data_IF_323295006552
#
_entry.id   IF_323295006552
#
_cell.length_a   1.000
_cell.length_b   1.000
_cell.length_c   1.000
_cell.angle_alpha   90.00
_cell.angle_beta   90.00
_cell.angle_gamma   90.00
#
_symmetry.space_group_name_H-M   'P 1'
#
loop_
_entity.id
_entity.type
_entity.pdbx_description
1 polymer ?
#
# COMPACT_ATOMS: atom_id res chain seq x y z
N UNK A 1 -9.19 -18.49 -14.23
CA UNK A 1 -8.95 -17.09 -15.16
C UNK A 1 -8.25 -16.19 -14.26
N UNK A 2 -6.82 -15.95 -14.68
CA UNK A 2 -6.02 -14.61 -14.13
C UNK A 2 -6.82 -13.47 -14.44
N UNK A 3 -7.29 -12.66 -12.84
CA UNK A 3 -7.89 -11.57 -13.18
C UNK A 3 -7.14 -10.98 -13.88
N UNK A 4 -7.39 -9.70 -14.90
CA UNK A 4 -6.52 -8.74 -14.87
C UNK A 4 -6.51 -8.27 -14.02
N UNK A 5 -4.96 -7.99 -13.79
CA UNK A 5 -3.79 -6.80 -12.92
C UNK A 5 -3.70 -5.43 -13.88
N UNK A 6 -3.73 -4.65 -12.69
CA UNK A 6 -3.67 -3.57 -13.28
C UNK A 6 -2.07 -3.62 -13.25
N UNK A 7 -1.69 -3.01 -14.54
CA UNK A 7 -0.70 -2.18 -14.88
C UNK A 7 -0.30 -0.90 -14.85
N UNK A 8 1.11 -0.57 -14.16
CA UNK A 8 1.29 1.20 -14.16
C UNK A 8 2.40 1.35 -15.05
N UNK A 9 2.23 2.89 -15.30
CA UNK A 9 2.96 3.22 -16.56
C UNK A 9 5.16 3.21 -16.29
N UNK A 10 5.12 2.93 -14.90
CA UNK A 10 6.30 2.42 -14.66
C UNK A 10 6.49 1.58 -13.47
N UNK A 11 7.30 0.95 -13.05
CA UNK A 11 7.49 -0.41 -12.01
C UNK A 11 7.35 1.18 -10.56
N UNK A 12 6.37 0.25 -9.43
CA UNK A 12 5.59 1.22 -8.59
C UNK A 12 6.90 0.14 -7.45
N UNK A 13 7.51 1.13 -6.64
CA UNK A 13 7.81 0.54 -5.16
C UNK A 13 6.64 1.42 -4.20
N UNK A 14 6.08 0.54 -3.18
CA UNK A 14 4.83 0.62 -2.61
C UNK A 14 5.44 0.65 -0.96
N UNK A 15 5.54 1.72 -0.35
CA UNK A 15 6.11 1.20 1.19
C UNK A 15 4.60 1.33 2.11
N UNK A 16 4.84 0.85 2.90
CA UNK A 16 3.83 0.75 4.26
C UNK A 16 4.06 1.35 5.20
N UNK A 17 3.06 1.71 5.91
CA UNK A 17 3.55 2.61 6.76
C UNK A 17 2.41 2.62 7.85
N UNK A 18 2.55 2.80 8.71
CA UNK A 18 0.94 2.89 10.24
C UNK A 18 1.44 1.71 11.14
N UNK A 19 0.87 2.15 12.31
CA UNK A 19 1.16 1.25 13.76
C UNK A 19 1.35 -0.38 13.18
N UNK A 20 1.98 -1.24 14.41
CA UNK A 20 1.50 -3.05 14.19
C UNK A 20 -0.04 -3.11 14.34
N UNK A 21 -0.76 -4.21 13.75
CA UNK A 21 -1.96 -4.21 13.88
C UNK A 21 -3.14 -3.32 13.05
N UNK A 22 -2.49 -2.35 12.34
CA UNK A 22 -2.91 -1.52 11.33
C UNK A 22 -3.25 -1.58 10.36
N UNK A 23 -3.15 -3.73 10.11
CA UNK A 23 -3.77 -3.88 8.91
C UNK A 23 -2.82 -4.05 7.78
N UNK A 24 -1.50 -3.19 7.85
CA UNK A 24 -0.63 -3.25 6.00
C UNK A 24 -0.27 -4.96 5.60
N UNK A 25 -0.17 -5.92 6.06
CA UNK A 25 0.40 -6.67 5.46
C UNK A 25 -0.74 -7.88 5.26
N UNK A 26 -2.00 -7.55 5.93
CA UNK A 26 -3.30 -8.12 5.00
C UNK A 26 -3.47 -7.27 3.83
N UNK A 27 -3.35 -5.85 3.43
CA UNK A 27 -3.71 -5.26 2.42
C UNK A 27 -2.54 -5.57 1.47
N UNK A 28 -1.25 -5.55 1.83
CA UNK A 28 -0.09 -5.82 0.91
C UNK A 28 -0.44 -7.38 0.25
N UNK A 29 -0.91 -8.45 0.99
CA UNK A 29 -1.13 -9.41 0.03
C UNK A 29 -2.24 -9.68 -0.20
N UNK A 30 -3.19 -9.31 0.05
CA UNK A 30 -4.31 -8.72 -0.88
C UNK A 30 -4.13 -7.72 -2.34
N UNK A 31 -3.56 -6.78 -1.94
CA UNK A 31 -2.60 -5.92 -3.19
C UNK A 31 -2.43 -6.51 -4.24
N UNK A 32 -0.78 -7.57 -3.81
CA UNK A 32 -0.40 -8.46 -4.82
C UNK A 32 -1.17 -9.34 -5.82
N UNK A 33 -2.35 -9.61 -5.36
CA UNK A 33 -3.05 -10.61 -5.72
C UNK A 33 -4.28 -9.91 -6.92
N UNK A 34 -4.03 -8.71 -7.37
CA UNK A 34 -5.01 -7.35 -7.57
C UNK A 34 -3.90 -6.22 -8.46
N UNK A 35 -2.93 -6.26 -8.16
CA UNK A 35 -1.86 -5.25 -8.45
C UNK A 35 -0.51 -6.35 -9.03
N UNK A 36 -0.04 -6.38 -10.56
CA UNK A 36 1.31 -7.45 -10.62
C UNK A 36 2.58 -6.89 -9.80
N UNK A 37 2.42 -7.01 -8.63
CA UNK A 37 3.62 -6.58 -7.77
C UNK A 37 4.22 -8.08 -6.50
N UNK A 38 5.52 -8.28 -6.88
CA UNK A 38 5.82 -8.97 -5.56
C UNK A 38 6.06 -8.41 -4.52
N UNK A 39 5.41 -9.37 -3.15
CA UNK A 39 5.39 -9.00 -2.09
C UNK A 39 6.47 -9.46 -1.04
N UNK A 40 7.42 -8.27 -0.90
CA UNK A 40 8.99 -8.43 -0.14
C UNK A 40 8.42 -7.98 1.37
N UNK A 41 8.34 -9.29 2.16
CA UNK A 41 8.28 -9.05 3.60
C UNK A 41 8.79 -9.81 4.26
N UNK A 42 9.45 -8.90 5.11
CA UNK A 42 11.08 -8.72 6.05
C UNK A 42 10.49 -9.85 7.17
N UNK A 43 9.47 -10.55 7.71
CA UNK A 43 9.35 -11.35 8.71
C UNK A 43 9.20 -12.75 8.34
N UNK A 44 8.40 -13.20 6.82
CA UNK A 44 8.43 -14.24 6.01
C UNK A 44 10.28 -14.42 5.64
N UNK A 45 10.30 -13.75 4.74
CA UNK A 45 11.94 -13.74 4.79
C UNK A 45 12.76 -14.05 6.17
N UNK A 46 12.38 -13.44 7.10
CA UNK A 46 13.68 -13.73 8.63
C UNK A 46 13.25 -15.71 8.88
N UNK A 47 12.21 -15.61 8.82
CA UNK A 47 11.14 -17.13 8.91
C UNK A 47 11.70 -17.96 8.34
N UNK A 48 12.31 -17.61 6.95
CA UNK A 48 12.51 -18.56 5.60
C UNK A 48 14.06 -19.24 5.94
N UNK A 49 14.81 -18.10 6.48
CA UNK A 49 16.35 -17.97 6.67
C UNK A 49 16.82 -18.32 8.12
N UNK A 50 16.03 -18.00 9.16
CA UNK A 50 16.32 -18.99 10.90
C UNK A 50 15.72 -19.69 11.22
N UNK A 51 15.91 -20.22 11.72
CA UNK A 51 15.17 -21.23 12.51
C UNK A 51 14.41 -20.96 14.00
N UNK A 52 15.30 -20.15 14.39
CA UNK A 52 14.44 -19.49 15.83
C UNK A 52 15.56 -17.86 15.45
N UNK A 53 14.36 -17.09 15.10
CA UNK A 53 15.07 -15.49 14.82
C UNK A 53 14.95 -14.55 16.51
N UNK A 54 15.67 -14.09 15.85
CA UNK A 54 16.11 -13.35 17.15
C UNK A 54 16.68 -11.98 17.52
N UNK A 55 16.26 -11.15 15.83
CA UNK A 55 15.93 -10.13 15.84
C UNK A 55 16.98 -9.15 15.88
N UNK A 56 18.08 -9.51 16.26
CA UNK A 56 19.49 -8.90 16.65
C UNK A 56 19.82 -7.68 15.44
N UNK A 57 21.09 -7.11 15.84
CA UNK A 57 21.67 -6.19 14.46
C UNK A 57 22.03 -7.10 13.18
N UNK A 58 22.59 -8.38 13.54
CA UNK A 58 23.34 -9.13 12.07
C UNK A 58 22.13 -9.58 11.43
N UNK A 59 20.90 -9.99 12.33
CA UNK A 59 19.84 -10.78 11.70
C UNK A 59 19.23 -9.13 11.00
N UNK A 60 19.21 -8.40 11.32
CA UNK A 60 18.49 -7.31 11.21
C UNK A 60 19.12 -6.54 9.76
N UNK A 61 20.15 -6.69 9.75
CA UNK A 61 21.39 -6.24 8.79
C UNK A 61 21.08 -7.48 7.07
N UNK A 62 20.93 -8.68 7.38
CA UNK A 62 20.92 -9.89 6.34
C UNK A 62 19.87 -9.74 5.83
N UNK A 63 18.26 -9.19 6.61
CA UNK A 63 16.93 -9.48 6.25
C UNK A 63 16.88 -8.08 5.10
N UNK A 64 17.93 -6.98 5.38
CA UNK A 64 17.22 -5.52 5.07
C UNK A 64 18.06 -6.28 3.79
N UNK A 65 19.19 -6.58 3.63
CA UNK A 65 20.15 -6.23 2.71
C UNK A 65 19.23 -7.36 1.52
N UNK A 66 19.13 -8.59 1.67
CA UNK A 66 18.08 -9.18 0.86
C UNK A 66 17.00 -8.92 0.41
N UNK A 67 16.35 -7.85 1.33
CA UNK A 67 14.77 -7.10 1.01
C UNK A 67 15.21 -6.09 -0.26
N UNK A 68 16.70 -5.24 0.08
CA UNK A 68 17.52 -4.37 -0.88
C UNK A 68 17.42 -4.77 -2.26
N UNK A 69 18.37 -6.00 -2.09
CA UNK A 69 18.69 -6.65 -3.53
C UNK A 69 17.20 -7.47 -4.72
N UNK A 70 16.51 -8.10 -3.28
CA UNK A 70 15.18 -8.27 -4.19
C UNK A 70 14.46 -7.25 -4.80
N UNK A 71 14.34 -6.54 -4.04
CA UNK A 71 13.52 -5.38 -4.38
C UNK A 71 14.09 -4.53 -5.74
N UNK A 72 15.47 -4.44 -5.72
CA UNK A 72 15.95 -4.35 -6.85
C UNK A 72 15.86 -4.85 -8.06
N UNK A 73 16.26 -5.97 -8.29
CA UNK A 73 15.90 -6.70 -9.31
C UNK A 73 14.55 -6.70 -9.47
N UNK A 74 13.43 -7.12 -8.77
CA UNK A 74 12.23 -7.01 -9.41
C UNK A 74 11.61 -5.59 -9.67
N UNK A 75 12.57 -4.22 -9.57
CA UNK A 75 11.93 -3.10 -10.21
C UNK A 75 12.92 -3.09 -11.24
N UNK A 76 14.11 -3.46 -11.42
CA UNK A 76 14.57 -3.53 -12.63
C UNK A 76 13.89 -4.37 -13.64
N UNK A 77 13.45 -5.46 -13.05
CA UNK A 77 12.63 -6.44 -14.41
C UNK A 77 11.62 -6.10 -14.82
N UNK A 78 11.23 -5.02 -14.15
CA UNK A 78 9.64 -3.63 -14.53
C UNK A 78 8.53 -4.58 -13.56
N UNK A 79 8.89 -4.87 -12.67
CA UNK A 79 7.81 -5.40 -11.60
C UNK A 79 7.56 -4.73 -10.41
N UNK A 80 6.56 -4.40 -10.08
CA UNK A 80 5.99 -3.30 -8.89
C UNK A 80 6.45 -4.06 -7.96
N UNK A 81 6.55 -3.23 -6.77
CA UNK A 81 7.34 -3.94 -5.26
C UNK A 81 6.13 -3.43 -4.20
N UNK A 82 5.60 -4.52 -3.54
CA UNK A 82 5.14 -4.29 -1.89
C UNK A 82 6.05 -4.31 -1.34
N UNK A 83 6.74 -3.41 -0.49
CA UNK A 83 7.86 -3.74 0.67
C UNK A 83 7.42 -3.56 1.66
N UNK A 84 6.67 -4.40 1.92
CA UNK A 84 6.20 -5.26 3.77
C UNK A 84 6.88 -4.99 4.58
N UNK A 85 7.92 -3.95 4.98
CA UNK A 85 8.71 -3.69 6.31
C UNK A 85 8.17 -2.32 7.03
N UNK A 86 7.74 -1.94 7.59
CA UNK A 86 7.10 -0.74 8.67
C UNK A 86 8.16 0.40 8.06
N UNK A 87 7.83 1.14 7.45
CA UNK A 87 8.88 2.34 6.95
C UNK A 87 8.95 3.61 7.68
N UNK A 88 9.34 3.13 9.06
CA UNK A 88 9.39 4.73 10.11
C UNK A 88 9.66 5.40 10.13
N UNK A 89 10.82 5.68 9.71
CA UNK A 89 11.89 6.76 9.86
C UNK A 89 12.42 7.38 8.01
N UNK A 90 12.02 8.27 8.33
CA UNK A 90 12.08 9.42 7.06
C UNK A 90 13.49 9.18 6.17
N UNK A 91 14.66 8.63 6.91
CA UNK A 91 15.92 8.51 6.01
C UNK A 91 16.05 7.38 5.43
N UNK A 92 14.96 6.20 5.92
CA UNK A 92 14.69 5.07 5.65
C UNK A 92 13.94 5.04 3.91
N UNK A 93 13.06 5.97 4.34
CA UNK A 93 11.84 5.99 3.00
C UNK A 93 12.97 6.87 1.96
N UNK A 94 13.65 7.29 2.18
CA UNK A 94 14.36 8.81 1.51
C UNK A 94 15.61 7.32 0.77
N UNK A 95 16.27 6.38 1.33
CA UNK A 95 16.81 5.63 0.55
C UNK A 95 15.98 4.73 -0.22
N UNK A 96 15.14 4.13 0.27
CA UNK A 96 14.20 3.30 -0.38
C UNK A 96 13.75 4.29 -1.68
N UNK A 97 13.55 5.32 -1.52
CA UNK A 97 12.99 6.06 -3.01
C UNK A 97 13.86 5.94 -3.98
N UNK A 98 15.45 6.17 -3.25
CA UNK A 98 16.82 6.39 -4.18
C UNK A 98 16.89 5.50 -4.78
N UNK A 99 17.16 4.27 -4.61
CA UNK A 99 16.97 2.90 -5.05
C UNK A 99 15.80 2.81 -5.75
N UNK A 100 14.69 2.84 -5.15
CA UNK A 100 13.61 3.01 -6.79
C UNK A 100 14.02 3.72 -7.74
N UNK A 101 14.33 4.93 -8.07
CA UNK A 101 14.80 5.81 -8.31
C UNK A 101 15.95 5.45 -9.81
N UNK A 102 16.64 4.89 -8.92
CA UNK A 102 18.10 4.31 -10.26
C UNK A 102 17.39 3.26 -11.18
N UNK A 103 16.30 2.66 -10.72
CA UNK A 103 15.25 1.51 -11.23
C UNK A 103 14.81 2.06 -12.37
N UNK A 104 14.48 3.38 -12.58
CA UNK A 104 13.35 4.25 -13.40
C UNK A 104 11.74 3.79 -12.83
N UNK A 105 11.97 3.38 -11.52
CA UNK A 105 10.75 3.03 -10.81
C UNK A 105 10.14 4.34 -9.65
N UNK A 106 9.03 4.61 -9.77
CA UNK A 106 8.13 5.60 -8.31
C UNK A 106 7.88 5.01 -7.11
N UNK A 107 7.57 5.65 -6.55
CA UNK A 107 7.65 5.45 -4.91
C UNK A 107 6.28 5.80 -4.54
N UNK A 108 5.45 4.98 -3.82
CA UNK A 108 4.05 5.66 -2.53
C UNK A 108 4.27 4.79 -1.66
N UNK A 109 4.25 5.92 -0.67
CA UNK A 109 4.03 5.68 0.28
C UNK A 109 1.81 5.34 0.99
N UNK A 110 2.05 4.26 1.66
CA UNK A 110 0.70 4.24 1.59
C UNK A 110 0.52 4.25 3.45
N UNK A 111 -0.20 5.34 3.84
CA UNK A 111 0.10 5.23 4.99
C UNK A 111 -1.74 4.55 6.07
N UNK A 112 -1.19 4.21 6.80
CA UNK A 112 -2.33 3.30 7.53
C UNK A 112 -2.76 3.88 8.70
N UNK A 113 -3.86 4.46 8.79
CA UNK A 113 -4.10 5.53 10.07
C UNK A 113 -4.96 4.84 10.56
N UNK A 114 -5.12 4.37 12.10
CA UNK A 114 -5.59 3.18 13.28
C UNK A 114 -5.04 4.21 14.35
N UNK A 115 -6.21 4.18 15.10
CA UNK A 115 -6.02 4.61 16.83
C UNK A 115 -4.78 3.95 17.87
N UNK A 116 -4.32 4.36 18.48
CA UNK A 116 -3.08 3.22 19.05
C UNK A 116 -3.96 2.19 20.29
N UNK A 117 -5.17 2.46 20.64
CA UNK A 117 -6.00 1.45 21.50
C UNK A 117 -6.03 0.49 20.51
N UNK A 118 -7.16 0.71 19.22
CA UNK A 118 -7.34 -0.29 18.09
C UNK A 118 -6.32 -1.48 17.85
N UNK A 119 -5.25 -0.44 17.63
CA UNK A 119 -3.84 -1.38 16.83
C UNK A 119 -3.59 -2.13 18.01
N UNK A 120 -2.84 -1.64 18.88
CA UNK A 120 -2.58 -2.50 20.09
C UNK A 120 -3.45 -3.45 20.56
N UNK A 121 -5.14 -3.87 20.67
CA UNK A 121 -5.78 -4.75 21.09
C UNK A 121 -5.41 -5.55 19.75
N UNK A 122 -5.21 -5.08 18.43
CA UNK A 122 -5.62 -5.97 17.31
C UNK A 122 -4.23 -6.73 17.56
N UNK A 123 -3.18 -6.56 17.72
CA UNK A 123 -1.59 -7.40 17.92
C UNK A 123 -1.95 -7.82 19.12
N UNK A 124 -2.49 -7.90 19.90
CA UNK A 124 -2.94 -8.73 21.32
C UNK A 124 -3.81 -9.93 20.64
N UNK A 125 -4.41 -9.92 20.04
CA UNK A 125 -5.36 -10.91 19.87
C UNK A 125 -5.16 -11.75 18.50
N UNK A 126 -3.84 -11.16 17.94
CA UNK A 126 -3.69 -12.34 16.67
C UNK A 126 -3.77 -13.42 16.88
N UNK A 127 -3.75 -13.90 15.37
CA UNK A 127 -4.01 -15.57 15.53
C UNK A 127 -3.05 -15.89 13.93
N UNK A 128 -1.74 -16.12 14.41
CA UNK A 128 -0.66 -17.17 14.35
C UNK A 128 -1.25 -17.99 12.98
N UNK A 129 -2.65 -18.69 13.18
CA UNK A 129 -3.39 -19.21 11.84
C UNK A 129 -3.44 -18.89 10.26
N UNK A 130 -3.92 -17.79 10.74
CA UNK A 130 -3.89 -16.56 9.34
C UNK A 130 -2.49 -16.33 9.04
N UNK A 131 -2.42 -15.96 7.51
CA UNK A 131 -1.32 -16.11 6.52
C UNK A 131 -0.70 -14.48 6.88
N UNK A 132 -1.53 -13.83 7.51
CA UNK A 132 -0.81 -12.47 7.58
C UNK A 132 -0.14 -12.50 8.81
N UNK A 133 -0.73 -13.09 9.88
CA UNK A 133 -0.08 -12.90 11.05
C UNK A 133 0.59 -13.98 11.64
N UNK A 134 1.12 -14.93 10.62
CA UNK A 134 1.81 -16.26 11.02
C UNK A 134 3.01 -16.29 11.22
N UNK A 135 3.65 -14.95 10.47
CA UNK A 135 5.23 -14.38 11.04
C UNK A 135 5.26 -12.91 12.04
N UNK A 136 3.74 -12.83 12.48
CA UNK A 136 4.06 -11.47 13.20
C UNK A 136 4.37 -11.62 14.62
N UNK A 137 5.36 -10.42 14.59
CA UNK A 137 6.17 -10.45 16.51
C UNK A 137 5.10 -10.09 16.93
N UNK A 138 5.14 -10.39 18.21
CA UNK A 138 4.48 -10.00 19.68
C UNK A 138 4.76 -8.85 19.98
N UNK A 139 4.17 -8.09 21.05
CA UNK A 139 4.46 -6.99 21.31
C UNK A 139 3.90 -6.80 22.77
N UNK A 140 4.63 -6.38 23.88
CA UNK A 140 4.50 -6.02 25.22
C UNK A 140 3.99 -4.39 24.76
N UNK A 141 2.79 -3.97 25.70
CA UNK A 141 2.80 -2.73 25.68
C UNK A 141 4.02 -1.41 25.60
N UNK A 142 4.81 -1.31 26.39
CA UNK A 142 5.72 -0.31 26.16
C UNK A 142 6.89 -0.61 25.24
N UNK A 143 6.70 -2.34 24.36
CA UNK A 143 7.47 -2.44 23.13
C UNK A 143 7.02 -1.40 21.98
N UNK A 144 5.20 -1.57 22.18
CA UNK A 144 4.21 -1.24 21.30
C UNK A 144 4.36 0.79 21.47
N UNK A 145 4.40 0.86 22.48
CA UNK A 145 4.63 2.91 22.55
C UNK A 145 5.95 2.90 22.62
N UNK A 146 7.53 2.81 22.69
CA UNK A 146 8.68 2.91 22.47
C UNK A 146 8.63 2.86 20.52
N UNK A 147 7.85 2.10 19.63
CA UNK A 147 8.18 1.74 18.38
C UNK A 147 7.25 2.77 17.60
N UNK A 148 5.76 3.24 18.29
CA UNK A 148 5.16 3.92 17.87
C UNK A 148 5.88 5.65 18.27
N UNK A 149 6.07 5.91 19.15
CA UNK A 149 6.94 6.72 19.42
C UNK A 149 8.37 7.58 18.46
N UNK A 150 8.74 6.62 18.09
CA UNK A 150 10.35 6.86 17.32
C UNK A 150 9.58 6.64 15.12
N UNK A 151 8.48 6.85 15.43
CA UNK A 151 7.73 7.12 13.79
C UNK A 151 7.42 8.25 13.59
N UNK A 152 8.26 8.37 12.10
CA UNK A 152 8.11 9.90 11.47
C UNK A 152 7.12 10.39 10.53
N UNK A 153 6.13 10.94 10.66
CA UNK A 153 5.18 10.73 9.45
C UNK A 153 5.75 11.27 8.04
N UNK A 154 4.99 10.65 6.83
CA UNK A 154 5.30 11.11 5.59
C UNK A 154 4.71 12.49 5.67
N UNK A 155 5.98 13.67 4.91
CA UNK A 155 5.81 15.28 4.48
C UNK A 155 5.85 15.08 3.11
N UNK A 156 6.89 14.96 2.87
CA UNK A 156 7.50 15.48 1.14
C UNK A 156 7.17 14.14 -0.08
N UNK A 157 7.02 13.07 0.74
CA UNK A 157 6.45 11.83 -0.32
C UNK A 157 5.31 12.04 -0.79
N UNK A 158 5.17 11.09 -1.81
CA UNK A 158 3.80 10.60 -2.37
C UNK A 158 3.09 9.83 -1.62
N UNK A 159 2.12 10.28 -1.20
CA UNK A 159 1.43 9.11 0.17
C UNK A 159 -0.05 8.89 -0.03
N UNK A 160 -0.75 7.90 0.00
CA UNK A 160 -2.13 7.78 0.41
C UNK A 160 -2.15 7.13 1.30
N UNK A 161 -3.33 8.30 2.29
CA UNK A 161 -3.87 7.61 3.90
C UNK A 161 -5.17 6.85 3.82
N UNK A 162 -5.08 6.01 4.55
CA UNK A 162 -6.05 4.96 4.52
C UNK A 162 -6.31 4.30 6.31
N UNK A 163 -7.86 4.40 6.16
CA UNK A 163 -8.03 4.06 7.31
C UNK A 163 -8.34 2.35 8.00
N UNK A 164 -7.39 2.16 8.98
CA UNK A 164 -6.97 0.70 9.41
C UNK A 164 -8.57 0.18 9.81
N UNK A 165 -9.45 0.76 9.71
CA UNK A 165 -11.06 0.21 10.74
C UNK A 165 -11.92 0.06 9.10
N UNK A 166 -11.82 0.37 7.47
CA UNK A 166 -12.22 0.19 6.45
C UNK A 166 -12.06 -1.50 6.19
N UNK A 167 -13.07 -1.63 5.16
CA UNK A 167 -12.62 -2.93 4.61
C UNK A 167 -11.52 -3.05 3.22
N UNK A 168 -10.90 -4.04 2.86
CA UNK A 168 -10.11 -4.20 1.96
C UNK A 168 -10.27 -3.02 0.46
N UNK A 169 -11.63 -3.37 0.20
CA UNK A 169 -12.05 -2.26 -0.94
C UNK A 169 -11.88 -1.24 -1.19
N UNK A 170 -12.43 -0.67 -0.01
CA UNK A 170 -12.64 0.89 0.48
C UNK A 170 -10.73 1.50 0.18
N UNK A 171 -10.07 0.52 0.89
CA UNK A 171 -8.60 0.84 1.08
C UNK A 171 -7.78 1.41 -0.47
N UNK A 172 -7.97 0.33 -1.10
CA UNK A 172 -7.92 0.04 -2.42
C UNK A 172 -8.44 0.68 -3.48
N UNK A 173 -9.44 0.93 -2.97
CA UNK A 173 -10.09 2.53 -3.97
C UNK A 173 -9.42 3.64 -4.02
N UNK A 174 -9.20 4.12 -2.81
CA UNK A 174 -8.09 5.32 -2.24
C UNK A 174 -6.65 4.98 -2.50
N UNK A 175 -6.34 3.76 -2.27
CA UNK A 175 -4.78 3.73 -3.51
C UNK A 175 -4.70 4.26 -5.40
N UNK A 176 -5.69 3.16 -5.73
CA UNK A 176 -5.78 3.49 -7.03
C UNK A 176 -6.34 4.32 -7.35
N UNK A 177 -6.96 5.48 -6.90
CA UNK A 177 -7.00 6.84 -7.20
C UNK A 177 -6.39 7.77 -7.08
N UNK A 178 -5.51 7.12 -6.03
CA UNK A 178 -3.99 8.36 -5.70
C UNK A 178 -3.25 7.80 -6.76
N UNK A 179 -2.96 6.77 -7.65
CA UNK A 179 -1.82 6.42 -8.64
C UNK A 179 -2.22 7.22 -9.99
N UNK A 180 -4.31 7.67 -9.94
CA UNK A 180 -4.58 7.52 -11.21
C UNK A 180 -4.40 9.66 -10.96
N UNK A 181 -4.71 9.77 -10.36
CA UNK A 181 -4.01 11.89 -9.36
C UNK A 181 -2.56 11.95 -10.05
N UNK A 182 -1.48 10.83 -9.32
CA UNK A 182 0.00 11.03 -9.92
C UNK A 182 0.43 10.32 -11.28
N UNK A 183 -0.68 9.93 -11.89
CA UNK A 183 -0.15 9.49 -13.30
C UNK A 183 0.33 8.34 -13.43
N UNK A 184 0.63 7.44 -12.39
CA UNK A 184 1.09 6.28 -12.19
C UNK A 184 0.51 4.83 -12.68
N UNK A 185 -0.92 5.02 -13.08
CA UNK A 185 -1.58 4.67 -13.88
C UNK A 185 -2.16 5.68 -14.97
N UNK A 186 -3.00 4.54 -16.19
CA UNK A 186 -3.61 5.17 -17.40
C UNK A 186 -5.12 5.03 -17.22
N UNK A 187 -5.36 6.38 -17.59
CA UNK A 187 -7.05 6.59 -17.19
C UNK A 187 -8.26 5.13 -18.28
N UNK A 188 -7.31 4.87 -19.35
CA UNK A 188 -8.19 4.21 -20.20
C UNK A 188 -8.50 2.36 -19.43
N UNK A 189 -7.51 2.20 -18.42
CA UNK A 189 -7.96 0.84 -17.62
C UNK A 189 -9.35 1.38 -16.79
N UNK A 190 -9.26 2.04 -16.30
CA UNK A 190 -10.64 2.19 -14.85
C UNK A 190 -11.97 2.05 -15.83
N UNK A 191 -12.11 2.98 -17.38
CA UNK A 191 -13.04 2.51 -18.33
C UNK A 191 -13.63 1.14 -18.82
N UNK A 192 -12.66 0.14 -18.87
CA UNK A 192 -13.01 -0.96 -19.87
C UNK A 192 -12.77 -2.07 -18.42
N UNK A 193 -12.32 -2.63 -17.68
CA UNK A 193 -11.97 -3.60 -17.32
C UNK A 193 -12.03 -3.46 -15.58
N UNK A 194 -12.29 -2.81 -14.76
CA UNK A 194 -12.17 -2.98 -13.43
C UNK A 194 -13.40 -2.33 -12.73
N UNK A 195 -14.45 -3.13 -12.64
CA UNK A 195 -15.80 -2.98 -11.84
C UNK A 195 -14.56 -2.92 -9.91
N UNK A 196 -14.11 -1.42 -9.76
CA UNK A 196 -14.14 -1.42 -8.78
C UNK A 196 -15.52 -1.24 -7.96
N UNK A 197 -15.80 -1.60 -7.25
CA UNK A 197 -17.17 -1.01 -6.26
C UNK A 197 -16.86 0.25 -5.78
N UNK A 198 -17.21 1.57 -5.97
CA UNK A 198 -16.39 2.08 -5.41
C UNK A 198 -16.31 3.69 -6.78
N UNK A 199 -16.04 3.52 -8.06
CA UNK A 199 -15.35 4.25 -9.19
C UNK A 199 -16.56 4.37 -9.63
N UNK A 200 -17.47 4.10 -9.91
CA UNK A 200 -18.84 4.30 -11.03
C UNK A 200 -19.20 6.01 -10.55
N UNK A 201 -18.65 6.54 -9.76
CA UNK A 201 -18.91 8.34 -9.54
C UNK A 201 -18.03 9.10 -9.78
N UNK A 202 -16.65 8.43 -10.16
CA UNK A 202 -15.47 9.51 -10.27
C UNK A 202 -15.08 10.15 -11.65
N UNK A 203 -15.82 9.68 -12.65
CA UNK A 203 -16.27 10.68 -13.95
C UNK A 203 -16.69 11.62 -13.95
N UNK A 204 -16.53 12.60 -13.84
CA UNK A 204 -17.42 13.90 -14.65
C UNK A 204 -18.10 13.23 -15.16
N UNK A 205 -19.44 13.23 -15.64
CA UNK A 205 -20.33 13.07 -17.45
C UNK A 205 -19.82 14.54 -17.69
N UNK A 206 -18.77 14.83 -18.64
CA UNK A 206 -18.57 16.14 -19.48
C UNK A 206 -19.18 15.38 -20.78
N UNK A 207 -20.22 14.89 -21.13
CA UNK A 207 -21.46 15.10 -21.91
C UNK A 207 -22.82 15.85 -21.14
N UNK A 208 -22.86 16.83 -20.89
CA UNK A 208 -23.73 17.46 -20.76
C UNK A 208 -23.98 18.20 -21.83
N UNK A 209 -24.64 18.07 -23.52
CA UNK A 209 -24.90 18.46 -24.68
C UNK A 209 -25.18 20.06 -24.34
N UNK A 210 -24.64 21.08 -24.70
CA UNK A 210 -25.21 22.53 -24.55
C UNK A 210 -26.47 22.64 -24.78
N UNK A 211 -26.57 23.16 -23.37
CA UNK A 211 -28.18 23.31 -23.18
C UNK A 211 -29.07 24.43 -24.12
N UNK A 212 -29.39 24.12 -25.05
CA UNK A 212 -30.55 25.12 -25.92
C UNK A 212 -31.41 25.58 -24.87
N UNK A 213 -31.23 26.95 -24.56
CA UNK A 213 -31.63 27.26 -23.78
C UNK A 213 -33.34 28.28 -24.22
N UNK A 214 -33.46 27.67 -25.54
CA UNK A 214 -34.64 28.75 -26.48
C UNK A 214 -36.00 27.64 -26.30
N UNK A 215 -36.29 27.33 -25.46
CA UNK A 215 -37.89 26.95 -25.43
C UNK A 215 -38.23 26.95 -24.42
N UNK A 216 -39.00 27.99 -23.84
CA UNK A 216 -39.71 28.44 -22.56
C UNK A 216 -41.18 28.73 -23.30
N UNK A 217 -41.91 27.73 -23.38
CA UNK A 217 -43.71 28.08 -23.10
C UNK A 217 -44.08 27.01 -23.55
N UNK A 218 -44.74 26.67 -22.26
CA UNK A 218 -46.17 25.67 -21.64
C UNK A 218 -46.75 26.67 -20.37
N UNK A 219 -47.76 27.39 -20.84
CA UNK A 219 -48.90 27.18 -19.84
C UNK A 219 -49.50 26.76 -19.26
N UNK A 220 -49.53 25.83 -17.73
CA UNK A 220 -51.15 25.06 -17.47
C UNK A 220 -51.88 26.07 -16.75
N UNK A 221 -53.42 25.62 -17.04
CA UNK A 221 -54.72 26.09 -16.45
C UNK A 221 -54.37 25.37 -15.23
#
# INVERSE_FOLDING_TARGET
MAGNKVHTTKPLLILLYGFPGAGKTYFARQLAENLAAAHVNSDRIRHELFEEPRYDKQENAIVNQLMQYMTEEFLGAGINVIYDMNAIRKSQRMALREMARKKDAKTLVVWFQLDEETAFNRVKIRDKRKADDKFSLEYSYDTFKRLIGHMQHPELEDYVVVSGKHVYQSQQTSFFKKLLELGYVNTQYTQNKVVMPGMVNLVPRNNLGRVDLTRRNINIH
#
